data_IF_427320505517
#
_entry.id   IF_427320505517
#
_cell.length_a   1.000
_cell.length_b   1.000
_cell.length_c   1.000
_cell.angle_alpha   90.00
_cell.angle_beta   90.00
_cell.angle_gamma   90.00
#
_symmetry.space_group_name_H-M   'P 1'
#
loop_
_entity.id
_entity.type
_entity.pdbx_description
1 polymer ?
#
# COMPACT_ATOMS: atom_id res chain seq x y z
N UNK A 1 -27.28 18.19 7.50
CA UNK A 1 -26.93 16.52 7.04
C UNK A 1 -25.80 16.23 8.00
N UNK A 2 -26.73 14.95 8.10
CA UNK A 2 -26.83 13.19 9.18
C UNK A 2 -26.57 11.90 8.36
N UNK A 3 -25.39 11.07 8.24
CA UNK A 3 -26.19 10.20 7.79
C UNK A 3 -27.38 9.15 8.15
N UNK A 4 -28.07 8.86 7.22
CA UNK A 4 -29.27 8.32 7.27
C UNK A 4 -29.15 6.63 7.08
N UNK A 5 -28.57 6.51 6.09
CA UNK A 5 -28.68 5.31 5.38
C UNK A 5 -27.06 4.54 4.47
N UNK A 6 -26.72 3.71 4.59
CA UNK A 6 -25.39 3.25 4.30
C UNK A 6 -25.86 1.57 3.72
N UNK A 7 -25.43 1.65 2.20
CA UNK A 7 -25.75 0.77 0.99
C UNK A 7 -24.58 0.24 0.40
N UNK A 8 -24.19 -0.86 0.50
CA UNK A 8 -23.13 -1.78 0.41
C UNK A 8 -23.81 -2.69 -1.02
N UNK A 9 -22.96 -2.34 -2.42
CA UNK A 9 -23.78 -3.26 -3.55
C UNK A 9 -22.60 -4.51 -3.89
N UNK A 10 -22.61 -5.90 -4.03
CA UNK A 10 -21.78 -6.78 -4.41
C UNK A 10 -21.94 -6.67 -5.60
N UNK A 11 -21.03 -6.69 -6.94
CA UNK A 11 -20.99 -7.14 -8.32
C UNK A 11 -20.23 -8.25 -8.21
N UNK A 12 -20.96 -9.22 -9.42
CA UNK A 12 -20.17 -10.62 -9.77
C UNK A 12 -19.55 -10.55 -10.88
N UNK A 13 -18.50 -10.92 -11.07
CA UNK A 13 -18.10 -10.62 -13.14
C UNK A 13 -17.06 -11.74 -13.26
N UNK A 14 -16.63 -11.76 -14.32
CA UNK A 14 -15.57 -12.60 -14.63
C UNK A 14 -14.42 -12.08 -14.92
N UNK A 15 -13.10 -12.32 -14.35
CA UNK A 15 -12.16 -12.09 -14.83
C UNK A 15 -11.53 -13.08 -16.22
N UNK A 16 -11.22 -12.27 -17.16
CA UNK A 16 -10.53 -13.07 -17.93
C UNK A 16 -9.04 -13.18 -18.58
N UNK A 17 -8.78 -14.34 -18.79
CA UNK A 17 -7.87 -14.74 -19.27
C UNK A 17 -6.85 -14.88 -18.29
N UNK A 18 -7.38 -15.01 -16.65
CA UNK A 18 -6.75 -15.26 -15.05
C UNK A 18 -7.64 -16.63 -14.38
N UNK A 19 -6.51 -16.51 -13.76
CA UNK A 19 -7.10 -18.69 -13.08
C UNK A 19 -6.11 -17.88 -11.56
N UNK A 20 -6.33 -18.43 -10.58
CA UNK A 20 -5.79 -18.90 -9.37
C UNK A 20 -4.61 -19.75 -9.63
N UNK A 21 -3.47 -19.31 -9.17
CA UNK A 21 -2.79 -20.25 -8.96
C UNK A 21 -2.70 -21.78 -7.89
N UNK A 22 -2.48 -22.68 -7.95
CA UNK A 22 -3.05 -24.04 -7.91
C UNK A 22 -2.21 -24.31 -6.45
N UNK A 23 -1.56 -23.09 -5.27
CA UNK A 23 -1.35 -22.65 -4.23
C UNK A 23 -2.47 -22.41 -3.57
N UNK A 24 -3.13 -21.51 -4.48
CA UNK A 24 -4.54 -20.61 -3.98
C UNK A 24 -4.29 -19.32 -3.36
N UNK A 25 -3.01 -18.42 -3.89
CA UNK A 25 -2.42 -17.30 -3.12
C UNK A 25 -2.45 -16.30 -4.38
N UNK A 26 -1.66 -16.68 -5.11
CA UNK A 26 -1.44 -15.49 -6.62
C UNK A 26 -2.33 -15.59 -7.52
N UNK A 27 -2.52 -14.81 -8.29
CA UNK A 27 -3.64 -14.58 -9.20
C UNK A 27 -2.17 -14.81 -10.62
N UNK A 28 -2.63 -16.19 -11.59
CA UNK A 28 -2.11 -16.10 -12.71
C UNK A 28 -2.50 -16.19 -14.03
N UNK A 29 -1.84 -15.96 -15.12
CA UNK A 29 -2.19 -15.65 -16.42
C UNK A 29 -2.42 -16.61 -17.03
N UNK A 30 -4.02 -17.27 -17.29
CA UNK A 30 -4.47 -18.77 -18.12
C UNK A 30 -5.33 -17.92 -19.27
N UNK A 31 -4.64 -18.04 -19.94
CA UNK A 31 -5.43 -17.78 -21.90
C UNK A 31 -6.89 -18.40 -21.87
N UNK A 32 -7.82 -18.07 -21.92
CA UNK A 32 -9.11 -18.59 -22.28
C UNK A 32 -9.72 -18.72 -21.01
N UNK A 33 -8.67 -18.81 -19.99
CA UNK A 33 -9.82 -19.11 -18.58
C UNK A 33 -10.85 -17.75 -17.98
N UNK A 34 -11.74 -18.35 -17.06
CA UNK A 34 -12.74 -17.34 -16.62
C UNK A 34 -12.82 -17.59 -14.98
N UNK A 35 -12.46 -16.28 -14.02
CA UNK A 35 -12.24 -16.58 -12.67
C UNK A 35 -12.78 -15.77 -12.41
N UNK A 36 -14.14 -16.38 -11.80
CA UNK A 36 -15.25 -15.47 -10.96
C UNK A 36 -14.94 -14.76 -9.83
N UNK A 37 -15.00 -13.29 -10.06
CA UNK A 37 -14.51 -12.94 -8.74
C UNK A 37 -15.83 -11.75 -8.78
N UNK A 38 -15.36 -10.94 -7.60
CA UNK A 38 -16.33 -10.04 -7.23
C UNK A 38 -15.75 -8.42 -6.70
N UNK A 39 -16.56 -7.47 -7.50
CA UNK A 39 -16.32 -6.33 -6.63
C UNK A 39 -17.28 -5.67 -5.46
N UNK A 40 -16.84 -4.54 -5.02
CA UNK A 40 -17.93 -3.90 -4.05
C UNK A 40 -18.01 -2.39 -4.22
N UNK A 41 -19.34 -2.19 -4.09
CA UNK A 41 -19.57 -0.42 -3.86
C UNK A 41 -20.41 -0.24 -2.44
N UNK A 42 -19.69 0.86 -1.87
CA UNK A 42 -20.50 1.51 -0.66
C UNK A 42 -20.77 2.83 -1.24
N UNK A 43 -22.14 3.09 -0.66
CA UNK A 43 -23.14 4.25 -1.09
C UNK A 43 -23.48 4.69 0.68
N UNK A 44 -22.91 5.97 0.70
CA UNK A 44 -23.80 7.00 2.51
C UNK A 44 -24.70 7.92 2.10
N UNK A 45 -25.40 7.85 2.07
CA UNK A 45 -26.78 8.55 2.14
C UNK A 45 -27.17 9.77 3.16
N UNK A 46 -27.43 10.70 3.06
CA UNK A 46 -27.74 11.71 3.86
C UNK A 46 -29.17 12.58 3.97
N UNK A 47 -29.47 12.96 4.86
CA UNK A 47 -31.18 13.68 5.01
C UNK A 47 -31.39 14.83 4.20
N UNK A 48 -30.21 15.59 3.84
CA UNK A 48 -30.29 16.72 2.81
C UNK A 48 -30.00 16.17 1.41
N UNK A 49 -30.04 14.75 1.13
CA UNK A 49 -29.95 14.18 -0.27
C UNK A 49 -28.70 13.92 -0.68
N UNK A 50 -27.45 14.51 -0.11
CA UNK A 50 -26.01 14.51 -0.42
C UNK A 50 -25.90 12.89 -0.40
N UNK A 51 -25.29 12.29 -1.72
CA UNK A 51 -24.56 10.98 -1.53
C UNK A 51 -22.95 10.84 -1.76
N UNK A 52 -22.52 10.31 -1.00
CA UNK A 52 -20.98 9.83 -1.31
C UNK A 52 -21.07 8.13 -1.66
N UNK A 53 -19.95 8.04 -2.35
CA UNK A 53 -20.41 6.25 -2.86
C UNK A 53 -18.19 6.34 -3.33
N UNK A 54 -18.38 5.02 -3.04
CA UNK A 54 -16.69 4.48 -3.23
C UNK A 54 -17.20 2.59 -3.77
N UNK A 55 -15.86 2.72 -5.21
CA UNK A 55 -16.37 1.49 -5.57
C UNK A 55 -14.60 1.05 -5.03
N UNK A 56 -14.65 -0.17 -4.60
CA UNK A 56 -13.68 -0.97 -4.37
C UNK A 56 -14.27 -1.80 -2.85
N UNK A 57 -12.87 -1.80 -1.29
CA UNK A 57 -13.04 -3.11 -0.84
C UNK A 57 -13.34 -4.37 -1.28
N UNK A 58 -12.71 -4.92 -0.35
CA UNK A 58 -13.65 -6.71 -0.37
C UNK A 58 -14.44 -7.38 0.79
N UNK A 59 -14.50 -8.64 0.77
CA UNK A 59 -15.03 -9.19 1.56
C UNK A 59 -15.16 -9.03 3.14
N UNK A 60 -13.37 -8.76 3.27
CA UNK A 60 -13.16 -8.53 4.62
C UNK A 60 -13.52 -6.72 5.01
N UNK A 61 -13.08 -6.10 4.17
CA UNK A 61 -13.29 -4.53 4.27
C UNK A 61 -14.92 -4.62 5.01
N UNK A 62 -16.22 -5.67 3.83
CA UNK A 62 -17.69 -5.01 4.24
C UNK A 62 -17.63 -5.54 5.31
N UNK A 63 -17.15 -6.69 5.77
CA UNK A 63 -17.38 -7.25 7.33
C UNK A 63 -17.55 -6.42 8.29
N UNK A 64 -16.76 -5.86 8.14
CA UNK A 64 -16.02 -4.92 9.03
C UNK A 64 -16.42 -3.52 9.25
N UNK A 65 -17.17 -3.25 8.24
CA UNK A 65 -17.92 -2.11 7.78
C UNK A 65 -19.41 -2.55 8.67
N UNK A 66 -19.62 -3.64 8.71
CA UNK A 66 -20.99 -4.01 9.62
C UNK A 66 -20.94 -4.11 11.25
N UNK A 67 -19.62 -4.09 11.47
CA UNK A 67 -19.15 -4.23 12.81
C UNK A 67 -19.34 -2.58 12.98
N UNK A 68 -19.38 -1.47 12.60
CA UNK A 68 -19.22 -0.46 13.28
C UNK A 68 -20.35 0.83 11.82
N UNK A 69 -21.51 0.00 10.99
CA UNK A 69 -22.10 0.94 10.17
C UNK A 69 -23.21 1.51 11.22
N UNK A 70 -23.67 1.29 12.62
CA UNK A 70 -24.58 1.61 13.30
C UNK A 70 -24.07 2.64 13.40
N UNK A 71 -22.69 3.05 14.12
CA UNK A 71 -22.03 3.80 15.07
C UNK A 71 -22.33 5.36 13.90
N UNK A 72 -22.56 4.90 12.28
CA UNK A 72 -22.38 6.22 11.38
C UNK A 72 -23.62 6.54 11.25
N UNK A 73 -24.82 5.97 11.79
CA UNK A 73 -26.01 6.44 11.67
C UNK A 73 -26.42 7.31 12.77
N UNK A 74 -27.13 8.80 12.01
CA UNK A 74 -26.93 10.48 12.48
C UNK A 74 -25.35 10.80 12.62
N UNK A 75 -24.54 10.69 12.30
CA UNK A 75 -23.82 11.35 12.42
C UNK A 75 -24.02 12.29 11.36
N UNK A 76 -22.66 13.30 11.62
CA UNK A 76 -22.52 14.55 10.83
C UNK A 76 -21.20 14.03 9.98
N UNK A 77 -20.84 13.16 8.21
CA UNK A 77 -20.13 12.84 7.58
C UNK A 77 -19.36 14.02 7.34
N UNK A 78 -19.17 15.05 7.62
CA UNK A 78 -18.09 16.29 7.56
C UNK A 78 -17.13 15.59 8.85
N UNK A 79 -17.74 15.25 9.77
CA UNK A 79 -16.84 14.88 10.98
C UNK A 79 -15.65 13.66 11.13
N UNK A 80 -15.29 13.61 9.66
CA UNK A 80 -14.20 12.30 9.15
C UNK A 80 -13.10 11.94 9.95
N UNK A 81 -12.51 12.88 11.32
CA UNK A 81 -11.45 12.70 11.84
C UNK A 81 -11.79 11.97 12.88
N UNK A 82 -13.02 12.52 13.26
CA UNK A 82 -13.70 12.23 14.39
C UNK A 82 -13.97 10.36 14.21
N UNK A 83 -14.97 10.62 12.96
CA UNK A 83 -15.38 9.01 12.62
C UNK A 83 -13.77 8.40 12.32
N UNK A 84 -13.08 8.81 11.68
CA UNK A 84 -11.81 8.02 11.58
C UNK A 84 -10.81 7.67 12.72
N UNK A 85 -11.09 8.58 13.86
CA UNK A 85 -10.50 7.90 15.18
C UNK A 85 -10.79 7.02 16.01
N UNK A 86 -12.45 7.24 15.75
CA UNK A 86 -13.46 5.97 16.67
C UNK A 86 -13.53 4.95 16.27
N UNK A 87 -13.53 4.51 14.62
CA UNK A 87 -13.72 3.56 13.88
C UNK A 87 -12.31 2.50 14.06
N UNK A 88 -11.31 3.20 14.04
CA UNK A 88 -9.77 2.74 14.20
C UNK A 88 -9.51 2.33 15.41
N UNK A 89 -10.23 2.80 16.51
CA UNK A 89 -10.48 2.20 17.92
C UNK A 89 -11.35 1.30 18.09
N UNK A 90 -12.19 1.18 17.72
CA UNK A 90 -13.15 -0.04 17.16
C UNK A 90 -12.84 -0.78 16.92
N UNK A 91 -11.70 -1.00 15.27
CA UNK A 91 -11.46 -1.87 14.52
C UNK A 91 -9.81 -2.62 15.56
N UNK A 92 -9.14 -1.78 16.86
CA UNK A 92 -8.29 -2.15 16.84
C UNK A 92 -7.80 -3.28 17.02
N UNK A 93 -8.47 -4.71 17.34
CA UNK A 93 -8.13 -6.13 17.34
C UNK A 93 -8.09 -6.54 15.85
N UNK A 94 -8.41 -5.66 14.62
CA UNK A 94 -8.31 -6.64 13.27
C UNK A 94 -7.27 -5.58 12.55
N UNK A 95 -6.86 -5.84 11.19
CA UNK A 95 -5.96 -4.62 10.23
C UNK A 95 -6.75 -3.94 9.67
N UNK A 96 -8.20 -3.44 10.27
CA UNK A 96 -8.79 -1.97 9.86
C UNK A 96 -9.19 -1.67 8.54
N UNK A 97 -9.28 -2.54 7.63
CA UNK A 97 -9.49 -2.93 6.30
C UNK A 97 -10.38 -2.13 5.75
N UNK A 98 -11.64 -1.85 6.68
CA UNK A 98 -13.07 -1.44 6.53
C UNK A 98 -12.82 -0.18 6.60
N UNK A 99 -12.42 0.32 7.27
CA UNK A 99 -12.14 2.03 7.27
C UNK A 99 -12.12 2.63 6.19
N UNK A 100 -11.16 2.14 5.13
CA UNK A 100 -11.12 2.91 3.88
C UNK A 100 -12.21 3.11 3.07
N UNK A 101 -12.58 1.91 3.05
CA UNK A 101 -14.21 1.54 1.97
C UNK A 101 -14.85 2.81 2.71
N UNK A 102 -14.74 2.94 3.99
CA UNK A 102 -16.24 4.37 3.85
C UNK A 102 -15.82 5.81 4.15
N UNK A 103 -14.49 5.87 5.08
CA UNK A 103 -13.79 7.72 5.03
C UNK A 103 -13.60 7.72 3.32
N UNK A 104 -13.44 6.83 2.00
CA UNK A 104 -12.91 7.10 0.58
C UNK A 104 -14.65 7.73 0.36
N UNK A 105 -15.73 7.04 0.88
CA UNK A 105 -17.16 7.79 0.42
C UNK A 105 -17.22 9.01 1.08
N UNK A 106 -17.08 8.97 2.83
CA UNK A 106 -17.10 10.19 2.93
C UNK A 106 -16.51 11.64 2.41
N UNK A 107 -15.14 11.20 1.87
CA UNK A 107 -14.28 11.93 0.82
C UNK A 107 -15.12 12.82 -0.03
N UNK A 108 -15.80 11.64 -1.09
CA UNK A 108 -16.68 12.14 -2.18
C UNK A 108 -17.42 12.96 -1.43
N UNK A 109 -18.60 12.64 -0.72
CA UNK A 109 -19.66 13.29 0.07
C UNK A 109 -18.95 14.31 0.33
N UNK A 110 -18.33 14.70 0.96
CA UNK A 110 -17.51 16.10 1.27
C UNK A 110 -17.43 17.04 -0.17
N UNK A 111 -16.91 16.50 -0.92
CA UNK A 111 -17.05 16.77 -2.42
C UNK A 111 -18.16 17.39 -2.67
N UNK A 112 -19.15 16.25 -2.77
CA UNK A 112 -20.24 16.82 -3.45
C UNK A 112 -21.13 17.79 -2.77
N UNK A 113 -20.90 18.01 -1.30
CA UNK A 113 -21.57 18.92 -0.27
C UNK A 113 -20.97 19.75 -0.44
N UNK A 114 -19.72 20.05 -1.06
CA UNK A 114 -19.26 21.35 -1.14
C UNK A 114 -19.14 22.26 -2.52
N UNK A 115 -19.26 21.43 -3.39
CA UNK A 115 -20.09 21.84 -4.95
C UNK A 115 -17.80 21.61 -5.28
N UNK A 116 -16.87 20.42 -4.52
CA UNK A 116 -15.84 20.71 -5.16
C UNK A 116 -15.20 19.75 -5.30
N UNK A 117 -14.31 19.15 -6.30
CA UNK A 117 -13.28 18.02 -6.20
C UNK A 117 -12.80 17.85 -5.16
N UNK A 118 -12.47 16.51 -4.86
CA UNK A 118 -11.36 16.14 -3.93
C UNK A 118 -10.28 16.24 -3.52
N UNK A 119 -9.44 16.70 -5.13
CA UNK A 119 -8.21 17.15 -5.35
C UNK A 119 -8.23 18.45 -4.49
N UNK A 120 -9.38 19.59 -5.04
CA UNK A 120 -9.59 21.11 -4.66
C UNK A 120 -9.73 20.47 -2.71
N UNK A 121 -10.52 20.20 -2.35
CA UNK A 121 -10.39 19.52 -0.87
C UNK A 121 -8.95 19.72 -0.08
N UNK A 122 -8.13 19.00 -1.23
CA UNK A 122 -7.23 18.26 -0.85
C UNK A 122 -5.78 19.54 -0.93
N UNK A 123 -5.92 21.37 -1.73
CA UNK A 123 -5.37 22.07 -1.83
C UNK A 123 -5.39 22.29 -3.17
N UNK A 124 -5.55 21.13 -4.00
CA UNK A 124 -5.56 21.48 -5.50
C UNK A 124 -4.58 22.09 -6.52
N UNK A 125 -3.55 21.66 -5.90
CA UNK A 125 -1.82 21.94 -6.69
C UNK A 125 -1.80 21.17 -7.53
N UNK A 126 -1.40 19.75 -7.67
CA UNK A 126 -1.17 18.94 -9.11
C UNK A 126 -2.78 18.65 -9.74
N UNK A 127 -2.47 19.08 -11.00
CA UNK A 127 -3.21 18.55 -11.87
C UNK A 127 -3.32 17.72 -12.61
N UNK A 128 -1.83 17.07 -12.53
CA UNK A 128 -0.84 15.96 -13.28
C UNK A 128 -0.14 15.14 -11.95
N UNK A 129 0.26 13.64 -12.02
CA UNK A 129 1.00 13.00 -11.41
C UNK A 129 1.23 11.69 -12.70
N UNK A 130 2.80 11.77 -12.90
CA UNK A 130 3.51 10.94 -13.08
C UNK A 130 2.63 8.89 -12.83
N UNK A 131 2.60 8.20 -14.14
CA UNK A 131 2.26 7.30 -13.72
C UNK A 131 3.15 6.37 -14.02
N UNK A 132 3.47 4.59 -14.07
CA UNK A 132 4.33 3.77 -14.21
C UNK A 132 3.70 2.19 -14.65
N UNK A 133 4.12 1.39 -15.57
CA UNK A 133 3.53 0.57 -15.24
C UNK A 133 3.61 -0.62 -14.60
N UNK A 134 2.84 -1.48 -14.15
CA UNK A 134 3.23 -2.31 -12.61
C UNK A 134 2.28 -3.65 -13.45
N UNK A 135 3.48 -4.90 -13.07
CA UNK A 135 3.10 -5.98 -13.90
C UNK A 135 2.28 -6.87 -12.86
N UNK A 136 1.33 -8.09 -13.30
CA UNK A 136 1.14 -8.88 -12.48
C UNK A 136 2.23 -9.39 -11.76
N UNK A 137 1.89 -10.95 -10.96
CA UNK A 137 3.14 -11.71 -10.81
C UNK A 137 3.36 -12.13 -11.87
N UNK A 138 4.75 -12.90 -11.93
CA UNK A 138 5.41 -13.74 -13.24
C UNK A 138 4.64 -15.05 -12.91
N UNK A 139 4.37 -15.86 -14.01
CA UNK A 139 3.21 -17.32 -13.83
C UNK A 139 4.90 -17.94 -15.16
N UNK A 140 4.33 -19.22 -15.40
CA UNK A 140 4.95 -20.03 -16.41
C UNK A 140 4.08 -20.57 -17.25
N UNK A 141 3.02 -19.97 -17.73
CA UNK A 141 1.76 -20.00 -18.55
C UNK A 141 2.09 -19.37 -20.49
N UNK A 142 3.14 -18.66 -20.28
CA UNK A 142 3.22 -18.12 -21.51
C UNK A 142 3.19 -16.32 -21.65
N UNK A 143 3.08 -15.84 -20.15
CA UNK A 143 2.86 -14.31 -19.93
C UNK A 143 4.41 -13.83 -19.63
N UNK A 144 4.30 -13.52 -18.36
CA UNK A 144 5.89 -13.01 -17.99
C UNK A 144 6.93 -14.33 -17.46
N UNK A 145 6.93 -14.98 -18.28
CA UNK A 145 7.18 -16.42 -18.08
C UNK A 145 9.02 -16.73 -18.04
N UNK A 146 9.76 -15.38 -18.64
CA UNK A 146 11.17 -15.74 -18.53
C UNK A 146 11.42 -14.35 -18.39
N UNK A 147 13.06 -14.23 -18.61
CA UNK A 147 13.54 -13.14 -18.42
C UNK A 147 13.21 -11.96 -19.61
N UNK A 148 13.46 -12.75 -20.56
CA UNK A 148 13.14 -11.81 -22.25
C UNK A 148 11.89 -11.98 -22.50
N UNK A 149 10.40 -11.97 -21.99
CA UNK A 149 9.43 -11.71 -21.58
C UNK A 149 8.99 -10.60 -20.98
N UNK A 150 10.09 -10.33 -19.50
CA UNK A 150 10.05 -9.45 -19.15
C UNK A 150 10.46 -8.01 -19.81
N UNK A 151 11.83 -8.50 -20.78
CA UNK A 151 12.60 -7.04 -21.18
C UNK A 151 11.78 -6.56 -22.62
N UNK A 152 11.03 -7.51 -23.05
CA UNK A 152 10.17 -7.69 -24.32
C UNK A 152 8.56 -6.75 -23.95
N UNK A 153 8.00 -6.79 -22.80
CA UNK A 153 6.99 -6.13 -22.30
C UNK A 153 7.18 -4.99 -21.70
N UNK A 154 8.35 -4.78 -21.32
CA UNK A 154 9.33 -3.46 -20.84
C UNK A 154 9.43 -2.60 -22.18
N UNK A 155 9.71 -2.81 -22.85
CA UNK A 155 10.35 -2.51 -24.12
C UNK A 155 8.82 -1.89 -25.08
N UNK A 156 7.46 -2.75 -25.04
CA UNK A 156 6.09 -2.30 -24.89
C UNK A 156 5.40 -1.37 -23.94
N UNK A 157 6.06 -1.29 -22.81
CA UNK A 157 5.72 -0.28 -22.01
C UNK A 157 6.01 1.01 -22.21
N UNK A 158 7.28 1.08 -22.81
CA UNK A 158 8.13 2.35 -23.29
C UNK A 158 7.68 2.86 -24.19
N UNK A 159 7.09 2.16 -25.45
CA UNK A 159 6.43 2.40 -26.54
C UNK A 159 4.77 3.03 -26.35
N UNK A 160 4.53 2.44 -25.65
CA UNK A 160 2.95 2.72 -24.87
C UNK A 160 2.95 4.40 -24.45
N UNK A 161 4.46 4.90 -23.78
CA UNK A 161 4.84 6.00 -23.50
C UNK A 161 5.06 6.33 -21.92
N UNK A 162 5.17 4.85 -21.20
CA UNK A 162 5.58 4.93 -19.81
C UNK A 162 6.79 5.36 -19.83
N UNK A 163 7.01 6.13 -18.22
CA UNK A 163 8.36 6.49 -17.71
C UNK A 163 9.15 5.70 -17.00
N UNK A 164 8.33 4.96 -16.27
CA UNK A 164 8.88 4.11 -15.24
C UNK A 164 7.82 2.05 -15.63
N UNK A 165 8.88 1.11 -15.19
CA UNK A 165 8.18 0.30 -15.09
C UNK A 165 8.73 -1.23 -13.95
N UNK A 166 7.32 -0.83 -12.97
CA UNK A 166 8.10 -2.01 -11.77
C UNK A 166 7.43 -3.54 -12.46
N UNK A 167 8.21 -4.46 -11.77
CA UNK A 167 8.35 -5.94 -11.93
C UNK A 167 7.98 -6.64 -10.73
N UNK A 168 7.10 -7.51 -11.39
CA UNK A 168 6.68 -8.78 -10.28
C UNK A 168 7.26 -10.03 -10.12
N UNK A 169 8.21 -10.63 -9.19
CA UNK A 169 8.61 -11.50 -9.64
C UNK A 169 7.61 -13.13 -9.83
N UNK A 170 8.23 -13.97 -10.04
CA UNK A 170 7.18 -15.09 -10.09
C UNK A 170 6.84 -16.02 -8.59
N UNK A 171 6.18 -16.76 -8.33
CA UNK A 171 6.39 -17.34 -7.04
C UNK A 171 7.06 -18.66 -6.91
N UNK A 172 7.01 -18.97 -8.12
CA UNK A 172 8.33 -20.24 -8.03
C UNK A 172 9.59 -19.35 -9.29
N UNK A 173 10.62 -19.33 -8.54
CA UNK A 173 12.02 -18.73 -9.00
C UNK A 173 13.18 -19.64 -8.36
N UNK A 174 14.42 -19.08 -9.34
CA UNK A 174 15.45 -19.20 -9.20
C UNK A 174 16.69 -18.18 -8.93
N UNK A 175 16.72 -17.44 -7.66
CA UNK A 175 17.47 -16.17 -7.55
C UNK A 175 18.25 -15.67 -8.82
N UNK A 176 19.12 -16.32 -9.52
CA UNK A 176 19.57 -16.50 -10.99
C UNK A 176 18.87 -15.75 -11.61
N UNK A 177 17.78 -16.25 -11.93
CA UNK A 177 16.66 -15.87 -13.04
C UNK A 177 15.71 -14.16 -13.06
N UNK A 178 15.78 -14.26 -11.57
CA UNK A 178 15.54 -13.00 -11.15
C UNK A 178 16.70 -11.89 -11.67
N UNK A 179 17.85 -12.51 -10.91
CA UNK A 179 19.18 -11.65 -11.54
C UNK A 179 19.31 -11.38 -12.98
N UNK A 180 19.16 -12.27 -13.72
CA UNK A 180 19.14 -11.94 -15.13
C UNK A 180 17.94 -11.12 -15.46
N UNK A 181 16.79 -11.35 -15.40
CA UNK A 181 15.66 -10.38 -15.29
C UNK A 181 15.82 -8.95 -15.45
N UNK A 182 16.50 -8.96 -14.25
CA UNK A 182 16.94 -7.35 -13.80
C UNK A 182 17.57 -6.62 -14.78
N UNK A 183 18.74 -7.50 -15.23
CA UNK A 183 19.82 -7.04 -16.39
C UNK A 183 19.38 -6.76 -17.19
N UNK A 184 18.59 -7.88 -17.87
CA UNK A 184 18.24 -8.49 -19.44
C UNK A 184 17.05 -6.68 -19.77
N UNK A 185 15.77 -6.76 -18.61
CA UNK A 185 15.09 -5.25 -19.06
C UNK A 185 16.13 -4.14 -18.61
N UNK A 186 16.73 -3.61 -17.79
CA UNK A 186 17.75 -3.03 -17.99
C UNK A 186 17.84 -2.45 -19.33
N UNK A 187 18.88 -3.56 -20.05
CA UNK A 187 19.75 -3.50 -21.24
C UNK A 187 18.77 -3.31 -22.37
N UNK A 188 17.29 -3.97 -22.40
CA UNK A 188 15.98 -3.57 -23.29
C UNK A 188 15.59 -2.04 -23.16
N UNK A 189 15.79 -1.36 -21.95
CA UNK A 189 14.76 -0.15 -22.04
C UNK A 189 15.97 0.96 -22.11
N UNK A 190 17.22 0.71 -22.21
CA UNK A 190 17.98 1.68 -21.80
C UNK A 190 18.16 1.78 -20.31
N UNK A 191 18.92 3.62 -20.05
CA UNK A 191 19.03 4.06 -19.23
C UNK A 191 18.12 4.99 -18.64
N UNK A 192 17.21 5.22 -19.55
CA UNK A 192 16.45 7.01 -18.77
C UNK A 192 14.99 5.99 -18.39
N UNK A 193 15.00 4.65 -18.63
CA UNK A 193 13.11 4.18 -17.81
C UNK A 193 13.60 4.05 -16.39
N UNK A 194 12.92 4.60 -15.71
CA UNK A 194 12.85 3.70 -14.26
C UNK A 194 12.38 2.60 -13.93
N UNK A 195 13.09 2.15 -13.07
CA UNK A 195 13.06 0.10 -13.09
C UNK A 195 12.57 0.05 -11.54
N UNK A 196 11.28 -0.70 -11.06
CA UNK A 196 11.31 -0.70 -9.98
C UNK A 196 11.17 -2.11 -9.90
N UNK A 197 11.64 -2.86 -9.00
CA UNK A 197 11.26 -4.78 -8.23
C UNK A 197 10.61 -4.36 -7.23
N UNK A 198 9.17 -5.18 -7.20
CA UNK A 198 8.49 -5.90 -6.08
C UNK A 198 8.28 -6.88 -6.06
N UNK A 199 9.15 -7.94 -5.08
CA UNK A 199 8.80 -9.15 -5.18
C UNK A 199 7.46 -9.60 -4.28
N UNK A 200 7.19 -8.98 -3.61
CA UNK A 200 5.92 -8.76 -3.12
C UNK A 200 5.75 -9.69 -1.68
N UNK A 201 7.13 -9.77 -0.83
CA UNK A 201 7.45 -10.80 -0.07
C UNK A 201 8.07 -11.92 -0.36
N UNK A 202 8.05 -12.00 -1.62
CA UNK A 202 8.35 -13.63 -1.79
C UNK A 202 10.05 -14.17 -1.75
N UNK A 203 11.05 -13.05 -1.53
CA UNK A 203 12.27 -13.52 -1.77
C UNK A 203 12.53 -14.53 -0.37
N UNK A 204 12.75 -15.74 -0.45
CA UNK A 204 12.92 -16.86 0.73
C UNK A 204 13.66 -16.53 1.64
N UNK A 205 14.60 -16.20 1.58
CA UNK A 205 16.24 -15.39 2.71
C UNK A 205 16.34 -14.12 2.41
N UNK A 206 17.19 -13.78 3.38
CA UNK A 206 17.85 -12.41 3.38
C UNK A 206 19.05 -12.16 2.63
N UNK A 207 19.66 -13.63 2.44
CA UNK A 207 20.50 -13.77 1.64
C UNK A 207 20.08 -13.48 0.13
N UNK A 208 18.86 -14.02 -0.30
CA UNK A 208 18.10 -13.69 -1.67
C UNK A 208 17.89 -12.44 -1.57
N UNK A 209 17.65 -11.80 -0.78
CA UNK A 209 17.26 -10.02 -0.88
C UNK A 209 18.35 -9.05 -1.44
N UNK A 210 19.41 -9.82 -0.33
CA UNK A 210 20.97 -8.82 -0.39
C UNK A 210 21.59 -9.13 -2.34
N UNK A 211 21.38 -10.43 -2.75
CA UNK A 211 21.66 -11.01 -3.76
C UNK A 211 20.79 -9.67 -5.20
N UNK A 212 19.81 -10.19 -4.76
CA UNK A 212 18.79 -9.07 -5.68
C UNK A 212 18.92 -8.01 -5.61
N UNK A 213 18.68 -7.59 -4.36
CA UNK A 213 19.11 -5.55 -4.29
C UNK A 213 20.70 -5.51 -4.88
N UNK A 214 21.81 -6.22 -4.81
CA UNK A 214 23.04 -5.73 -5.35
C UNK A 214 22.86 -5.73 -7.34
N UNK A 215 21.81 -7.15 -7.36
CA UNK A 215 21.37 -6.74 -8.86
C UNK A 215 20.63 -5.76 -9.35
N UNK A 216 20.05 -5.16 -8.16
CA UNK A 216 19.03 -3.45 -8.75
C UNK A 216 20.02 -2.45 -8.69
N UNK A 217 21.35 -2.82 -7.83
CA UNK A 217 22.33 -1.75 -7.50
C UNK A 217 23.42 -2.00 -8.74
N UNK A 218 23.41 -2.88 -9.83
CA UNK A 218 24.63 -2.67 -10.53
C UNK A 218 23.35 -2.45 -12.00
N UNK A 219 22.01 -2.08 -12.15
CA UNK A 219 21.12 -2.44 -13.14
C UNK A 219 20.51 -0.73 -13.05
N UNK A 220 20.81 -0.01 -11.66
CA UNK A 220 20.39 1.62 -11.64
C UNK A 220 18.90 1.33 -11.04
N UNK A 221 18.26 0.10 -10.25
CA UNK A 221 16.52 0.32 -10.00
C UNK A 221 16.51 1.59 -9.20
N UNK A 222 15.57 2.22 -9.27
CA UNK A 222 14.48 3.33 -8.16
C UNK A 222 14.22 2.62 -7.28
N UNK A 223 13.77 1.76 -7.04
CA UNK A 223 13.55 1.07 -5.29
C UNK A 223 13.51 -0.55 -5.51
N UNK A 224 13.97 -1.03 -4.43
CA UNK A 224 13.30 -2.23 -3.96
C UNK A 224 12.31 -2.50 -3.02
N UNK A 225 11.09 -2.97 -3.33
CA UNK A 225 9.87 -2.79 -2.93
C UNK A 225 9.67 -4.28 -1.85
N UNK A 226 8.87 -4.59 -1.03
CA UNK A 226 8.50 -5.57 -0.17
C UNK A 226 9.26 -6.67 -0.27
N UNK A 227 11.07 -6.91 0.24
CA UNK A 227 11.63 -7.16 -0.57
C UNK A 227 11.60 -8.64 -0.43
N UNK A 228 11.68 -9.35 1.00
CA UNK A 228 11.74 -10.99 1.45
C UNK A 228 10.46 -11.42 2.29
N UNK A 229 10.27 -12.61 2.46
CA UNK A 229 9.41 -13.48 3.18
C UNK A 229 9.76 -13.33 5.03
N UNK A 230 8.99 -13.72 5.55
CA UNK A 230 9.02 -13.94 7.23
C UNK A 230 10.05 -12.78 7.22
N UNK A 231 9.56 -11.45 7.63
CA UNK A 231 9.85 -10.33 8.07
C UNK A 231 9.52 -9.05 7.55
N UNK A 232 8.56 -8.82 6.38
CA UNK A 232 8.11 -8.37 5.58
C UNK A 232 7.86 -6.49 6.53
N UNK A 233 7.75 -6.47 7.63
CA UNK A 233 7.54 -5.41 8.45
C UNK A 233 8.46 -5.59 9.67
N UNK A 234 9.68 -5.95 9.76
CA UNK A 234 10.26 -6.21 10.61
C UNK A 234 11.21 -4.84 10.14
N UNK A 235 11.71 -4.12 10.96
CA UNK A 235 11.99 -2.85 10.91
C UNK A 235 13.76 -2.65 11.08
N UNK A 236 14.45 -3.66 11.65
CA UNK A 236 15.59 -4.10 11.95
C UNK A 236 16.13 -4.99 10.28
N UNK A 237 15.24 -6.31 9.83
CA UNK A 237 15.77 -6.77 9.04
C UNK A 237 15.97 -5.63 7.84
N UNK A 238 15.38 -4.64 7.50
CA UNK A 238 15.18 -3.77 6.20
C UNK A 238 16.12 -2.89 6.89
N UNK A 239 16.05 -2.40 7.87
CA UNK A 239 17.56 -1.36 7.86
C UNK A 239 18.47 -1.86 7.79
N UNK A 240 19.36 -3.47 8.09
CA UNK A 240 20.13 -4.08 7.95
C UNK A 240 20.23 -4.46 6.28
N UNK A 241 19.57 -4.37 5.71
CA UNK A 241 19.44 -4.94 4.22
C UNK A 241 19.84 -3.48 3.71
N UNK A 242 19.33 -2.27 3.68
CA UNK A 242 19.73 -1.02 3.78
C UNK A 242 21.45 -0.72 3.98
N UNK A 243 21.99 -1.11 4.87
CA UNK A 243 23.58 -0.95 4.83
C UNK A 243 24.04 -2.07 4.15
N UNK A 244 23.64 -2.84 3.54
CA UNK A 244 24.16 -3.79 2.24
C UNK A 244 24.16 -3.45 0.82
N UNK A 245 23.09 -3.16 0.60
CA UNK A 245 22.50 -2.45 -0.74
C UNK A 245 22.90 -0.80 -1.05
N UNK A 246 22.72 -0.49 -2.17
CA UNK A 246 22.64 1.06 -2.42
C UNK A 246 21.18 0.94 -2.70
N UNK A 247 21.03 0.33 -3.63
CA UNK A 247 19.22 0.46 -3.99
C UNK A 247 18.40 0.89 -2.83
N UNK A 248 17.28 2.08 -2.76
CA UNK A 248 16.62 2.61 -2.18
C UNK A 248 14.77 1.72 -1.56
N UNK A 249 14.83 1.10 -0.38
CA UNK A 249 13.72 0.57 -0.05
C UNK A 249 12.46 1.39 -0.05
N UNK A 250 11.27 0.89 -1.31
CA UNK A 250 9.80 1.19 -0.60
C UNK A 250 8.84 -0.15 0.06
N UNK A 251 8.77 0.56 1.23
CA UNK A 251 8.30 0.05 2.24
C UNK A 251 7.00 0.70 2.40
N UNK A 252 6.19 -0.10 3.63
CA UNK A 252 4.93 0.43 3.88
C UNK A 252 3.56 -0.27 3.80
N UNK A 253 3.26 -0.90 2.57
CA UNK A 253 2.37 -1.42 2.14
C UNK A 253 1.78 -2.54 2.84
N UNK A 254 2.24 -3.05 3.85
CA UNK A 254 1.43 -3.93 4.73
C UNK A 254 1.97 -4.09 6.34
N UNK A 255 2.26 -1.66 6.38
CA UNK A 255 2.11 -1.54 7.87
C UNK A 255 0.94 -0.58 7.65
N UNK A 256 0.07 -0.36 8.96
CA UNK A 256 -1.18 -0.34 8.90
C UNK A 256 -1.27 1.33 9.64
N UNK A 257 -1.82 2.28 9.08
CA UNK A 257 -2.16 3.40 9.76
C UNK A 257 -0.64 4.27 10.17
N UNK A 258 -1.03 5.20 10.78
CA UNK A 258 -0.42 6.31 11.46
C UNK A 258 1.14 6.16 12.06
N UNK A 259 0.81 5.54 12.95
CA UNK A 259 1.67 4.97 14.27
C UNK A 259 2.31 4.85 13.84
N UNK A 260 1.95 3.52 13.39
CA UNK A 260 2.85 2.43 12.72
C UNK A 260 3.52 2.56 11.42
N UNK A 261 3.34 3.54 10.53
CA UNK A 261 4.63 3.97 10.07
C UNK A 261 5.30 5.34 10.19
N UNK A 262 4.92 5.85 10.90
CA UNK A 262 6.12 6.51 12.02
C UNK A 262 7.31 6.03 12.65
N UNK A 263 6.59 4.68 13.33
CA UNK A 263 7.54 3.98 14.30
C UNK A 263 8.96 3.53 12.88
N UNK A 264 7.86 3.09 11.85
CA UNK A 264 8.80 2.32 11.07
C UNK A 264 9.43 2.93 10.39
N UNK A 265 9.23 4.15 9.74
CA UNK A 265 10.23 5.35 9.42
C UNK A 265 11.13 5.91 10.24
N UNK A 266 11.27 5.93 11.60
CA UNK A 266 11.85 6.50 12.56
C UNK A 266 12.93 5.09 12.91
N UNK A 267 12.69 4.45 13.32
CA UNK A 267 13.27 2.91 13.10
C UNK A 267 14.44 2.56 11.79
N UNK A 268 14.02 3.61 10.74
CA UNK A 268 15.14 3.03 9.84
C UNK A 268 14.51 1.64 8.84
N UNK A 269 13.11 1.55 8.65
CA UNK A 269 12.70 0.27 7.97
C UNK A 269 12.73 0.73 6.21
N UNK A 270 12.84 1.96 6.20
CA UNK A 270 12.49 2.17 4.68
C UNK A 270 13.11 3.41 4.38
N UNK A 271 13.29 3.64 3.26
CA UNK A 271 13.59 4.88 2.49
C UNK A 271 12.66 5.89 1.32
N UNK A 272 11.72 5.19 1.21
CA UNK A 272 10.72 5.39 0.88
C UNK A 272 9.29 4.83 1.11
N UNK A 273 8.63 5.74 1.82
CA UNK A 273 7.09 5.33 2.22
C UNK A 273 5.97 5.12 1.52
N UNK A 274 5.23 3.93 1.49
CA UNK A 274 4.11 3.57 0.67
C UNK A 274 2.98 4.24 1.58
N UNK A 275 2.03 4.66 0.98
CA UNK A 275 0.77 4.74 1.54
C UNK A 275 -0.51 4.42 0.46
N UNK A 276 -1.68 4.15 1.16
CA UNK A 276 -2.92 3.19 0.54
C UNK A 276 -3.87 3.88 1.29
N UNK A 277 -5.09 4.42 0.32
CA UNK A 277 -6.29 5.06 0.61
C UNK A 277 -7.05 3.57 1.15
N UNK A 278 -7.33 3.33 0.99
CA UNK A 278 -7.74 1.78 1.16
C UNK A 278 -7.41 1.08 2.24
N UNK A 279 -6.04 0.53 2.33
CA UNK A 279 -5.62 0.24 3.34
C UNK A 279 -5.33 0.79 4.69
N UNK A 280 -4.99 2.29 5.06
CA UNK A 280 -4.64 2.95 5.68
C UNK A 280 -5.47 4.12 6.25
N UNK A 281 -6.69 2.82 5.97
CA UNK A 281 -7.98 3.62 6.97
C UNK A 281 -8.81 4.81 6.05
N UNK A 282 -8.59 4.82 4.91
CA UNK A 282 -8.63 6.07 4.03
C UNK A 282 -8.20 7.65 3.41
N UNK A 283 -8.17 7.97 2.56
CA UNK A 283 -7.82 9.54 2.06
C UNK A 283 -7.82 10.29 3.46
N UNK A 284 -8.00 9.80 4.78
CA UNK A 284 -7.81 10.76 6.12
C UNK A 284 -6.37 9.80 6.42
N UNK A 285 -6.26 8.77 6.42
CA UNK A 285 -5.23 8.25 6.77
C UNK A 285 -4.46 8.32 5.93
N UNK A 286 -4.19 8.05 4.82
CA UNK A 286 -3.39 8.57 3.62
C UNK A 286 -2.61 9.93 3.93
N UNK A 287 -3.35 10.86 3.97
CA UNK A 287 -2.81 12.37 4.41
C UNK A 287 -2.03 12.41 5.35
N UNK A 288 -2.56 11.54 6.88
CA UNK A 288 -1.75 11.49 8.00
C UNK A 288 -0.47 11.15 7.26
N UNK A 289 -0.46 9.84 7.05
CA UNK A 289 1.25 9.39 7.08
C UNK A 289 1.84 10.39 5.85
N UNK A 290 1.47 11.22 4.49
CA UNK A 290 1.93 12.22 3.78
C UNK A 290 2.25 13.24 5.02
N UNK A 291 1.64 13.31 5.72
CA UNK A 291 1.75 15.16 6.38
C UNK A 291 3.41 14.73 7.10
N UNK A 292 3.26 13.35 8.19
CA UNK A 292 4.34 12.72 9.14
C UNK A 292 5.43 12.41 8.33
N UNK A 293 5.34 11.91 7.38
CA UNK A 293 6.67 11.57 6.43
C UNK A 293 6.82 12.95 5.58
N UNK A 294 5.84 14.12 5.39
CA UNK A 294 6.89 14.94 4.97
C UNK A 294 7.74 15.78 5.92
N UNK A 295 6.97 15.87 7.20
CA UNK A 295 8.09 16.01 8.81
C UNK A 295 8.99 15.43 8.50
N UNK A 296 9.26 14.05 7.97
CA UNK A 296 10.79 13.67 7.94
C UNK A 296 11.54 13.45 7.18
N UNK A 297 10.72 14.44 5.95
CA UNK A 297 12.13 14.56 4.44
C UNK A 297 12.05 13.44 3.61
N UNK A 298 11.44 12.96 3.99
CA UNK A 298 10.97 11.28 2.70
C UNK A 298 9.87 11.72 1.94
N UNK A 299 9.90 10.46 0.96
CA UNK A 299 8.58 10.87 -0.17
C UNK A 299 7.67 9.97 -0.11
N UNK A 300 6.74 9.96 -0.30
CA UNK A 300 5.53 9.05 -0.34
C UNK A 300 5.07 8.33 -1.30
N UNK A 301 4.94 7.00 -1.87
CA UNK A 301 4.20 6.75 -2.88
C UNK A 301 3.21 6.44 -2.55
N UNK A 302 2.20 6.43 -3.61
CA UNK A 302 0.47 6.54 -3.55
C UNK A 302 0.34 4.82 -3.87
N UNK A 303 0.19 3.86 -3.48
CA UNK A 303 -0.59 2.61 -4.32
C UNK A 303 -1.71 2.76 -3.99
N UNK A 304 -2.14 2.38 -5.29
CA UNK A 304 -3.79 1.71 -5.56
C UNK A 304 -3.62 -0.06 -6.05
N UNK A 305 -4.38 -0.86 -5.07
CA UNK A 305 -4.96 -2.07 -5.21
C UNK A 305 -5.50 -2.44 -6.70
N UNK A 306 -5.10 -3.46 -7.17
CA UNK A 306 -6.25 -3.80 -7.82
C UNK A 306 -7.59 -3.76 -8.57
N UNK A 307 -7.54 -2.74 -9.30
CA UNK A 307 -9.22 -2.67 -9.39
C UNK A 307 -9.91 -3.42 -10.30
N UNK A 308 -11.13 -4.10 -9.96
CA UNK A 308 -11.62 -4.66 -10.41
C UNK A 308 -12.09 -4.45 -12.22
N UNK A 309 -11.52 -3.89 -12.72
CA UNK A 309 -11.71 -3.66 -14.30
C UNK A 309 -11.34 -4.67 -15.21
N UNK A 310 -12.05 -5.01 -16.33
CA UNK A 310 -11.14 -5.96 -17.03
C UNK A 310 -9.99 -5.36 -17.54
N UNK A 311 -8.84 -5.89 -16.94
CA UNK A 311 -7.69 -5.79 -17.41
C UNK A 311 -6.94 -5.70 -18.96
N UNK A 312 -6.86 -4.55 -19.28
CA UNK A 312 -6.54 -5.11 -20.76
C UNK A 312 -5.65 -6.25 -21.02
N UNK A 313 -6.09 -6.92 -21.82
CA UNK A 313 -5.21 -8.58 -22.88
C UNK A 313 -3.44 -8.18 -22.06
N UNK A 314 -3.18 -8.78 -21.37
CA UNK A 314 -1.18 -8.89 -20.73
C UNK A 314 -1.36 -8.25 -19.51
N UNK A 315 -2.22 -8.29 -18.63
CA UNK A 315 -1.82 -7.68 -17.12
C UNK A 315 -0.94 -6.52 -16.31
N UNK A 316 -1.39 -5.31 -17.01
CA UNK A 316 -0.90 -4.31 -17.07
C UNK A 316 -1.80 -3.57 -15.70
N UNK A 317 -0.97 -3.16 -14.43
CA UNK A 317 -1.82 -2.17 -13.62
C UNK A 317 -1.31 -0.93 -13.84
N UNK A 318 -2.10 0.34 -13.78
CA UNK A 318 -1.32 1.59 -13.86
C UNK A 318 -1.06 2.39 -12.31
N UNK A 319 -0.15 2.15 -11.75
CA UNK A 319 0.08 2.68 -10.42
C UNK A 319 0.36 4.25 -10.84
N UNK A 320 0.40 5.01 -9.87
CA UNK A 320 0.41 6.47 -9.47
C UNK A 320 1.79 6.70 -8.68
N UNK A 321 2.64 7.71 -9.13
CA UNK A 321 3.67 8.27 -8.05
C UNK A 321 4.15 9.22 -7.07
N UNK A 322 4.87 9.27 -6.76
CA UNK A 322 5.18 10.16 -5.16
C UNK A 322 4.38 11.41 -5.56
N UNK A 323 3.97 11.02 -4.16
CA UNK A 323 3.48 12.42 -3.02
C UNK A 323 4.17 13.58 -2.77
N UNK A 324 5.59 13.63 -2.51
CA UNK A 324 6.24 14.56 -1.91
C UNK A 324 5.81 15.68 -2.68
N UNK A 325 5.64 15.67 -4.20
CA UNK A 325 5.78 16.95 -5.28
C UNK A 325 3.93 17.25 -5.00
N UNK A 326 2.90 16.95 -4.30
CA UNK A 326 2.29 16.67 -4.03
C UNK A 326 1.80 17.96 -2.51
N UNK A 327 1.94 17.59 -2.10
CA UNK A 327 2.04 17.94 -0.66
C UNK A 327 2.93 19.23 -0.47
N UNK A 328 4.28 19.43 -1.12
CA UNK A 328 5.10 20.43 -0.47
C UNK A 328 4.92 21.82 -1.55
N UNK A 329 4.26 22.70 -0.98
CA UNK A 329 3.94 23.95 -1.72
C UNK A 329 5.39 24.15 -2.68
N UNK A 330 5.70 24.86 -3.82
CA UNK A 330 7.15 25.09 -4.42
C UNK A 330 7.65 26.23 -3.16
N UNK A 331 9.09 26.20 -2.74
CA UNK A 331 9.49 27.12 -2.54
C UNK A 331 9.35 28.15 -4.11
N UNK A 332 8.54 29.46 -3.69
CA UNK A 332 8.80 30.73 -4.53
C UNK A 332 10.07 31.01 -4.85
N UNK A 333 10.17 30.50 -6.05
CA UNK A 333 11.51 30.88 -6.94
C UNK A 333 11.28 32.58 -6.51
N UNK A 334 11.77 32.99 -5.54
CA UNK A 334 11.76 34.47 -5.68
C UNK A 334 12.79 34.96 -6.55
N UNK A 335 12.38 35.57 -7.69
CA UNK A 335 12.88 36.24 -9.24
C UNK A 335 14.83 36.17 -8.63
N UNK A 336 15.99 35.22 -8.25
CA UNK A 336 17.09 35.81 -8.68
C UNK A 336 17.05 37.08 -9.58
N UNK A 337 17.74 38.64 -8.69
CA UNK A 337 17.75 39.88 -9.66
C UNK A 337 18.95 39.26 -10.73
N UNK A 338 18.47 39.30 -11.69
CA UNK A 338 19.33 39.34 -12.84
C UNK A 338 20.31 40.39 -12.87
N UNK A 339 21.63 39.75 -12.84
CA UNK A 339 22.65 41.16 -12.57
C UNK A 339 22.82 41.73 -13.86
N UNK A 340 22.74 43.44 -13.49
CA UNK A 340 22.87 44.06 -14.59
C UNK A 340 23.71 45.00 -14.86
N UNK A 341 23.82 44.20 -16.27
CA UNK A 341 24.51 44.03 -17.48
C UNK A 341 24.42 45.58 -18.29
N UNK A 342 25.15 46.86 -17.71
CA UNK A 342 25.01 47.80 -18.71
C UNK A 342 24.75 48.04 -19.85
N UNK A 343 23.49 48.84 -20.46
CA UNK A 343 23.15 49.69 -21.62
C UNK A 343 22.22 51.24 -21.34
N UNK A 344 22.54 52.07 -21.26
CA UNK A 344 21.45 53.11 -20.98
C UNK A 344 20.84 53.56 -23.03
N UNK A 345 20.19 53.95 -23.39
CA UNK A 345 19.49 55.22 -23.94
C UNK A 345 18.12 55.08 -23.44
N UNK A 346 17.55 56.04 -23.23
CA UNK A 346 15.76 56.41 -22.45
C UNK A 346 15.47 56.98 -24.07
N UNK A 347 14.46 57.76 -23.61
CA UNK A 347 12.84 56.91 -24.06
C UNK A 347 11.74 57.75 -25.64
N UNK A 348 10.94 56.64 -25.76
CA UNK A 348 9.68 57.20 -26.16
C UNK A 348 8.22 56.30 -26.16
N UNK A 349 7.22 57.06 -25.39
CA UNK A 349 6.18 56.40 -24.80
C UNK A 349 4.95 56.81 -26.20
N UNK A 350 3.81 56.63 -26.46
CA UNK A 350 3.17 55.69 -26.62
C UNK A 350 2.25 55.44 -28.03
N UNK A 351 1.63 54.53 -29.13
CA UNK A 351 1.08 55.48 -29.50
C UNK A 351 -0.32 53.57 -29.51
N UNK A 352 -1.56 53.79 -29.51
CA UNK A 352 -3.42 53.51 -28.82
C UNK A 352 -2.94 52.77 -30.18
N UNK A 353 -3.89 51.84 -30.65
CA UNK A 353 -4.91 51.25 -31.46
C UNK A 353 -5.01 51.05 -32.38
N UNK A 354 -5.37 49.59 -32.35
CA UNK A 354 -6.43 48.80 -32.93
C UNK A 354 -6.72 47.73 -33.16
N UNK A 355 -7.86 47.18 -32.86
CA UNK A 355 -8.61 46.00 -33.09
C UNK A 355 -8.56 45.45 -34.30
N UNK A 356 -8.51 44.05 -34.85
CA UNK A 356 -9.28 43.24 -35.63
C UNK A 356 -9.19 42.28 -35.05
N UNK A 357 -10.05 41.50 -35.48
CA UNK A 357 -10.18 40.17 -35.54
C UNK A 357 -10.08 39.02 -37.15
N UNK A 358 -9.93 38.26 -37.10
CA UNK A 358 -10.39 36.83 -37.78
C UNK A 358 -9.28 36.06 -38.05
N UNK A 359 -9.60 34.64 -37.59
CA UNK A 359 -9.81 33.59 -38.01
C UNK A 359 -8.49 32.72 -38.55
N UNK A 360 -8.59 31.36 -38.54
CA UNK A 360 -7.46 30.18 -37.86
C UNK A 360 -6.67 29.27 -38.92
N UNK A 361 -5.83 28.85 -38.93
CA UNK A 361 -4.80 27.70 -39.23
C UNK A 361 -4.65 27.17 -38.12
N UNK A 362 -4.89 25.82 -38.10
CA UNK A 362 -4.18 24.71 -38.85
C UNK A 362 -2.87 24.23 -38.37
N UNK A 363 -2.39 23.04 -37.33
CA UNK A 363 -1.54 22.37 -37.08
C UNK A 363 -0.72 22.16 -35.88
N UNK A 364 -1.15 20.39 -36.11
CA UNK A 364 -0.56 19.36 -35.04
C UNK A 364 -0.63 19.33 -33.80
N UNK A 365 -1.31 18.28 -33.51
CA UNK A 365 -1.19 17.80 -32.48
C UNK A 365 -0.75 16.02 -32.17
N UNK A 366 0.31 16.44 -31.09
CA UNK A 366 1.42 14.93 -30.95
C UNK A 366 0.30 14.71 -29.99
N UNK A 367 -0.29 13.10 -29.85
CA UNK A 367 -0.58 12.17 -28.81
C UNK A 367 -0.06 12.13 -27.94
N UNK A 368 -0.11 12.64 -26.04
CA UNK A 368 -0.09 12.60 -24.89
C UNK A 368 -1.14 11.16 -24.81
N UNK A 369 -0.19 10.71 -24.09
CA UNK A 369 -1.49 9.78 -22.96
C UNK A 369 -2.37 10.75 -22.27
N UNK A 370 -3.10 11.44 -22.20
CA UNK A 370 -3.75 12.07 -21.03
C UNK A 370 -5.06 11.60 -20.54
N UNK A 371 -5.97 10.91 -19.81
CA UNK A 371 -6.84 10.43 -19.46
C UNK A 371 -7.93 11.19 -19.00
N UNK A 372 -8.82 11.88 -19.77
CA UNK A 372 -9.58 13.14 -19.79
C UNK A 372 -10.94 12.04 -19.24
N UNK A 373 -11.17 12.13 -17.99
CA UNK A 373 -12.52 12.25 -17.45
C UNK A 373 -13.64 12.87 -18.17
N UNK A 374 -14.73 12.98 -18.68
CA UNK A 374 -15.85 13.87 -19.57
C UNK A 374 -16.73 13.23 -18.71
N UNK A 375 -17.62 14.03 -17.68
CA UNK A 375 -18.49 14.06 -17.41
C UNK A 375 -20.16 13.54 -18.51
N UNK A 376 -20.29 12.91 -18.51
CA UNK A 376 -22.09 12.65 -19.74
C UNK A 376 -23.18 12.69 -18.40
N UNK A 377 -24.43 13.64 -18.81
CA UNK A 377 -25.52 13.92 -18.16
C UNK A 377 -26.72 13.10 -19.67
N UNK A 378 -27.46 12.31 -19.23
CA UNK A 378 -28.50 11.43 -19.48
C UNK A 378 -29.74 11.01 -19.19
N UNK A 379 -30.55 11.07 -19.81
CA UNK A 379 -31.61 11.19 -18.76
C UNK A 379 -32.41 9.71 -18.00
N UNK A 380 -32.97 9.82 -16.76
CA UNK A 380 -33.59 8.64 -16.46
C UNK A 380 -34.72 8.24 -17.38
N UNK A 381 -35.26 7.11 -16.67
CA UNK A 381 -36.87 6.22 -17.46
C UNK A 381 -36.97 5.13 -16.65
N UNK A 382 -37.80 4.83 -16.13
CA UNK A 382 -38.59 3.72 -15.56
C UNK A 382 -38.95 2.76 -14.32
N UNK A 383 -39.73 3.46 -13.23
CA UNK A 383 -39.73 2.65 -12.08
C UNK A 383 -40.53 1.50 -12.47
N UNK A 384 -39.75 0.34 -12.16
CA UNK A 384 -41.06 -0.97 -11.64
C UNK A 384 -40.52 -1.67 -10.41
N UNK A 385 -41.47 -1.45 -9.54
CA UNK A 385 -41.47 -2.09 -8.21
C UNK A 385 -42.04 -3.47 -8.04
N UNK A 386 -40.64 -3.98 -7.89
CA UNK A 386 -41.59 -5.35 -6.84
C UNK A 386 -41.13 -5.77 -5.50
N UNK A 387 -42.38 -6.16 -4.60
CA UNK A 387 -41.80 -6.46 -3.75
C UNK A 387 -41.68 -8.32 -3.09
N UNK A 388 -40.32 -8.22 -2.75
CA UNK A 388 -39.85 -9.14 -1.86
C UNK A 388 -39.53 -9.39 -0.53
N UNK A 389 -40.06 -9.82 0.28
CA UNK A 389 -40.13 -9.96 1.69
C UNK A 389 -39.11 -10.99 1.91
N UNK A 390 -38.05 -10.81 2.86
CA UNK A 390 -37.25 -11.44 3.24
C UNK A 390 -37.59 -12.54 4.31
N UNK A 391 -37.91 -13.71 3.91
CA UNK A 391 -38.23 -14.58 5.04
C UNK A 391 -36.63 -15.20 5.43
N UNK A 392 -36.95 -14.65 6.69
CA UNK A 392 -35.09 -15.37 7.40
C UNK A 392 -35.78 -16.68 7.98
N UNK A 393 -35.43 -17.94 7.54
CA UNK A 393 -35.52 -19.22 8.34
C UNK A 393 -33.86 -20.08 8.61
N UNK A 394 -33.68 -19.30 9.85
CA UNK A 394 -32.56 -20.05 10.15
C UNK A 394 -32.24 -20.58 11.32
N UNK A 395 -32.74 -21.77 11.77
CA UNK A 395 -33.26 -22.47 12.84
C UNK A 395 -31.27 -23.27 12.53
N UNK A 396 -30.75 -23.33 13.99
CA UNK A 396 -29.82 -23.95 14.24
C UNK A 396 -30.04 -25.54 14.79
N UNK A 397 -29.22 -26.65 13.93
CA UNK A 397 -29.48 -27.71 14.01
C UNK A 397 -28.50 -28.65 15.77
N UNK A 398 -29.27 -28.98 16.72
CA UNK A 398 -28.77 -29.01 17.78
C UNK A 398 -27.71 -30.41 17.29
N UNK A 399 -26.89 -31.21 18.29
CA UNK A 399 -25.97 -32.47 17.99
C UNK A 399 -27.03 -34.00 17.98
N UNK A 400 -27.23 -34.46 17.30
CA UNK A 400 -27.03 -35.42 17.42
C UNK A 400 -26.30 -36.90 18.11
N UNK A 401 -27.49 -37.31 18.62
CA UNK A 401 -26.92 -38.54 19.45
C UNK A 401 -26.33 -39.75 18.86
N UNK A 402 -25.78 -40.50 19.09
CA UNK A 402 -25.20 -42.02 18.70
C UNK A 402 -26.47 -43.32 19.10
N UNK A 403 -26.24 -43.75 17.59
CA UNK A 403 -27.47 -44.84 17.95
C UNK A 403 -26.17 -46.63 18.20
N UNK A 404 -26.48 -47.07 19.17
CA UNK A 404 -25.60 -48.44 19.23
C UNK A 404 -26.37 -49.64 18.29
N UNK A 405 -25.37 -50.25 17.59
CA UNK A 405 -25.43 -51.70 17.40
C UNK A 405 -26.31 -52.39 16.44
N UNK A 406 -25.45 -52.96 15.40
CA UNK A 406 -25.58 -54.05 15.01
C UNK A 406 -24.45 -54.70 14.15
N UNK A 407 -24.12 -55.75 14.01
CA UNK A 407 -22.89 -56.80 13.89
C UNK A 407 -23.30 -57.12 12.17
N UNK A 408 -22.15 -57.54 11.36
CA UNK A 408 -21.54 -58.75 10.26
C UNK A 408 -20.51 -58.26 9.39
N UNK A 409 -20.13 -59.28 8.67
CA UNK A 409 -19.21 -60.05 9.27
C UNK A 409 -17.77 -60.65 9.23
N UNK A 410 -16.72 -61.68 9.01
CA UNK A 410 -15.65 -61.42 9.56
C UNK A 410 -15.09 -62.92 8.53
N UNK A 411 -13.82 -62.04 7.56
CA UNK A 411 -13.20 -62.78 7.10
C UNK A 411 -11.77 -62.14 6.01
N UNK A 412 -10.81 -62.44 5.24
CA UNK A 412 -9.28 -62.68 6.52
C UNK A 412 -8.31 -62.06 6.26
N UNK A 413 -7.73 -62.48 7.84
CA UNK A 413 -6.38 -61.51 8.32
C UNK A 413 -5.53 -61.92 7.26
N UNK A 414 -4.91 -60.29 6.51
CA UNK A 414 -3.53 -60.00 6.16
C UNK A 414 -2.57 -59.54 7.02
N UNK A 415 -1.56 -59.82 6.94
CA UNK A 415 -0.50 -59.89 8.70
C UNK A 415 0.07 -58.94 8.75
N UNK A 416 -0.11 -57.98 9.89
CA UNK A 416 0.65 -56.68 10.40
C UNK A 416 2.33 -57.16 10.11
N UNK A 417 2.84 -56.25 9.37
CA UNK A 417 4.59 -56.42 10.32
C UNK A 417 5.00 -55.57 11.52
N UNK A 418 6.23 -56.07 12.07
CA UNK A 418 6.34 -55.83 12.96
C UNK A 418 6.82 -54.58 13.19
N UNK A 419 7.20 -53.26 14.14
CA UNK A 419 7.42 -52.14 14.25
C UNK A 419 8.96 -52.35 14.46
N UNK A 420 9.78 -51.53 13.79
CA UNK A 420 11.37 -51.60 13.50
C UNK A 420 11.77 -51.04 14.82
N UNK A 421 13.17 -51.48 15.37
CA UNK A 421 13.48 -51.25 16.70
C UNK A 421 14.27 -49.60 17.06
N UNK A 422 14.21 -49.33 18.24
CA UNK A 422 14.94 -47.85 18.41
C UNK A 422 16.42 -48.32 18.72
N UNK A 423 17.10 -47.16 18.17
CA UNK A 423 18.87 -47.27 18.33
C UNK A 423 18.75 -46.89 19.82
N UNK A 424 20.54 -47.30 20.52
CA UNK A 424 20.81 -47.46 21.55
C UNK A 424 21.12 -45.96 22.16
N UNK A 425 20.82 -45.78 23.48
CA UNK A 425 21.26 -44.39 23.96
C UNK A 425 22.97 -44.77 24.63
N UNK A 426 23.80 -43.42 24.43
CA UNK A 426 24.79 -44.07 25.03
C UNK A 426 25.10 -43.66 26.57
N UNK A 427 25.89 -44.61 26.93
CA UNK A 427 25.98 -44.59 28.24
C UNK A 427 26.95 -43.37 29.21
N UNK A 428 26.59 -42.75 30.47
CA UNK A 428 26.86 -41.71 31.08
C UNK A 428 28.55 -41.73 31.86
N UNK A 429 28.92 -40.81 32.13
CA UNK A 429 30.26 -40.93 33.06
C UNK A 429 29.76 -39.28 33.35
N UNK A 430 29.46 -39.37 35.23
CA UNK A 430 29.71 -38.51 35.89
C UNK A 430 30.77 -37.91 35.91
N UNK A 431 30.47 -35.95 36.22
CA UNK A 431 31.84 -35.51 36.90
C UNK A 431 31.13 -34.26 37.14
N UNK A 432 31.32 -33.87 39.09
CA UNK A 432 30.93 -33.06 39.51
C UNK A 432 31.05 -31.62 39.16
N UNK A 433 30.24 -31.13 39.40
CA UNK A 433 30.72 -29.47 39.48
C UNK A 433 31.36 -29.09 40.80
N UNK A 434 32.65 -28.21 40.86
CA UNK A 434 32.92 -27.51 41.57
C UNK A 434 32.83 -26.18 41.02
N UNK A 435 32.37 -25.22 41.80
CA UNK A 435 32.13 -23.91 41.59
C UNK A 435 33.90 -23.22 41.31
N UNK A 436 33.85 -22.58 40.46
CA UNK A 436 35.25 -22.06 40.41
C UNK A 436 34.98 -20.15 40.18
N UNK A 437 35.82 -19.63 40.80
CA UNK A 437 36.12 -17.99 40.87
C UNK A 437 36.29 -17.22 39.61
N UNK A 438 35.58 -16.04 39.12
CA UNK A 438 36.28 -15.19 38.09
C UNK A 438 37.22 -14.83 38.00
N UNK A 439 38.00 -14.62 37.19
CA UNK A 439 39.53 -13.56 37.47
C UNK A 439 39.67 -12.51 37.83
N UNK A 440 41.16 -11.61 38.18
CA UNK A 440 40.82 -10.66 37.99
C UNK A 440 41.62 -9.49 37.24
N UNK A 441 41.10 -8.36 37.51
CA UNK A 441 41.23 -7.04 36.50
C UNK A 441 42.76 -6.60 36.98
N UNK A 442 43.66 -5.95 35.92
CA UNK A 442 45.14 -5.13 36.62
C UNK A 442 44.97 -3.97 36.80
N UNK A 443 44.96 -3.12 37.89
CA UNK A 443 45.41 -2.03 38.17
C UNK A 443 45.49 -0.60 37.14
N UNK A 444 45.08 0.60 37.39
CA UNK A 444 45.40 1.47 38.64
C UNK A 444 46.00 2.37 37.97
N UNK A 445 46.03 4.28 37.95
CA UNK A 445 45.30 4.54 39.33
C UNK A 445 45.14 6.09 38.43
N UNK A 446 45.11 7.65 39.68
CA UNK A 446 44.63 7.52 40.49
C UNK A 446 43.95 9.47 40.65
N UNK A 447 42.78 9.17 41.15
CA UNK A 447 42.30 10.76 41.17
C UNK A 447 43.13 12.08 42.66
N UNK A 448 42.24 12.85 42.52
CA UNK A 448 42.72 14.01 43.43
C UNK A 448 41.55 14.33 43.75
N UNK A 449 41.98 14.68 45.29
CA UNK A 449 40.71 14.62 46.39
C UNK A 449 39.45 15.62 46.82
N UNK A 450 38.75 15.70 47.72
CA UNK A 450 38.00 16.37 48.17
C UNK A 450 37.91 18.00 48.55
N UNK A 451 36.67 18.48 47.90
CA UNK A 451 36.59 19.66 49.30
C UNK A 451 34.86 19.26 49.34
N UNK A 452 34.86 19.67 50.93
CA UNK A 452 33.19 19.64 50.76
C UNK A 452 32.53 21.09 51.33
N UNK A 453 31.29 20.56 51.27
CA UNK A 453 29.92 21.82 51.96
C UNK A 453 28.59 21.70 51.70
N UNK A 454 28.24 20.46 52.59
CA UNK A 454 27.09 21.54 53.72
C UNK A 454 26.22 22.03 53.44
N UNK A 455 25.10 21.51 53.11
CA UNK A 455 23.53 22.41 53.88
C UNK A 455 22.54 21.73 54.00
N UNK A 456 22.05 21.27 54.92
CA UNK A 456 20.85 20.33 54.96
C UNK A 456 19.51 21.64 55.72
N UNK A 457 18.49 21.36 55.18
CA UNK A 457 17.12 21.40 55.85
C UNK A 457 15.94 21.55 54.96
N UNK A 458 15.20 20.03 55.21
CA UNK A 458 13.63 20.23 55.52
C UNK A 458 12.49 20.95 54.73
N UNK A 459 11.29 20.26 53.89
CA UNK A 459 10.50 20.98 53.33
C UNK A 459 9.50 21.56 54.48
N UNK A 460 8.95 22.36 53.52
CA UNK A 460 7.35 23.07 54.20
C UNK A 460 6.42 23.02 52.97
N UNK A 461 5.11 22.87 53.36
CA UNK A 461 3.73 22.97 52.97
C UNK A 461 3.04 23.77 52.74
N UNK A 462 2.24 24.64 51.40
CA UNK A 462 1.04 25.07 51.47
C UNK A 462 1.09 26.53 51.03
N UNK A 463 0.09 26.68 50.00
CA UNK A 463 -1.11 27.94 49.90
C UNK A 463 -1.35 29.31 49.80
N UNK A 464 -1.74 29.54 49.15
CA UNK A 464 -2.51 30.97 48.66
C UNK A 464 -2.01 31.98 48.27
N UNK A 465 -2.54 32.88 46.93
CA UNK A 465 -2.24 34.33 47.26
C UNK A 465 -2.21 34.53 45.71
N UNK A 466 -3.44 34.99 45.37
CA UNK A 466 -3.93 36.19 44.25
C UNK A 466 -2.47 37.05 43.44
N UNK A 467 -2.12 36.73 42.46
CA UNK A 467 -2.61 38.07 41.30
C UNK A 467 -2.90 37.69 39.81
#
# INVERSE_FOLDING_TARGET
MKIERIRIDKAKFDMVDFAKHPTGFSLVYEPGSRKPTSAYAIRIYTDDGVVGGYVGGNSVAVAQVAMFGDYLIGKDPLQRELIYNDVKRQLRKFDKMGMGFVDIALWDLAGRAHGASIRTLLGGWKTRVPAYASTAAGDRNGGLDSPAAYADFAVQCKELGYKAYKLHVWDVYEVSEVVETIARVREAVGPDMDLMLDPGCKLETFAHAVQVGRACDEANFLWLEDPYKDTGISIFGHKRLRELIRTPLLQTEHVRGLEQHVDFVVGGGTDFVRADAEYDGGITGALKIAHATEGLGLDVELHTPPRARPAPAHGVVAEHELLRDVVRAPEVERDRPQPAGLRRRLPRRPRRGRRRRLRPGAGGTRPGCHLRLGAHRGPHRGDRRVPLRPEIRGGWPAPATRPTGRRRPRGPRARRAPPAARPPRPAGRSRRVRRARRPPVPGGTPRPARRRSRTTSGPARRRAGRR
#
